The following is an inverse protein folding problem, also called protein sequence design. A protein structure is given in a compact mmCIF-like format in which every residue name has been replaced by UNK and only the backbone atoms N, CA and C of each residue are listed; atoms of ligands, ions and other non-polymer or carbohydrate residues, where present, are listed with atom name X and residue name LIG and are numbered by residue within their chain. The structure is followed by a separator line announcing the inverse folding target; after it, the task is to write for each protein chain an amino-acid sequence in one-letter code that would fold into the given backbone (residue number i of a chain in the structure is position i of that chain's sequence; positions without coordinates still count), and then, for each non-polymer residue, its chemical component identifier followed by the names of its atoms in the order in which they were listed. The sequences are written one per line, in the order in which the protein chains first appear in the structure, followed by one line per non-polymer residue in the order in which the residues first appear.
data_IF_279375602306
#
_entry.id   IF_279375602306
#
_cell.length_a   1.000
_cell.length_b   1.000
_cell.length_c   1.000
_cell.angle_alpha   90.00
_cell.angle_beta   90.00
_cell.angle_gamma   90.00
#
_symmetry.space_group_name_H-M   'P 1'
#
loop_
_entity.id
_entity.type
_entity.pdbx_description
1 polymer ?
#
# COMPACT_ATOMS: atom_id res chain seq x y z
N UNK A 1 -18.08 -4.96 -2.70
CA UNK A 1 -17.58 -5.37 -1.24
C UNK A 1 -18.38 -5.41 -0.39
N UNK A 2 -19.03 -6.03 0.64
CA UNK A 2 -19.58 -6.43 1.70
C UNK A 2 -18.22 -5.59 2.02
N UNK A 3 -18.43 -5.08 3.02
CA UNK A 3 -17.16 -4.83 4.56
C UNK A 3 -17.24 -5.91 5.69
N UNK A 4 -16.38 -6.66 5.14
CA UNK A 4 -15.84 -7.57 5.54
C UNK A 4 -14.41 -6.85 6.70
N UNK A 5 -15.43 -5.81 7.32
CA UNK A 5 -14.75 -5.31 8.22
C UNK A 5 -13.98 -5.77 9.18
N UNK A 6 -12.57 -6.38 9.37
CA UNK A 6 -11.69 -6.32 10.97
C UNK A 6 -12.44 -5.16 11.15
N UNK A 7 -12.51 -5.73 12.55
CA UNK A 7 -13.30 -4.61 13.66
C UNK A 7 -12.08 -4.86 14.55
N UNK A 8 -11.49 -4.18 14.45
CA UNK A 8 -10.19 -3.87 15.51
C UNK A 8 -10.31 -3.05 16.66
N UNK A 9 -10.69 -3.62 17.78
CA UNK A 9 -10.92 -2.94 19.15
C UNK A 9 -10.57 -1.56 19.23
N UNK A 10 -10.58 -1.05 20.48
CA UNK A 10 -9.51 0.08 21.00
C UNK A 10 -8.45 -0.11 21.50
N UNK A 11 -8.55 -1.33 22.16
CA UNK A 11 -7.09 -2.01 22.43
C UNK A 11 -6.39 -2.42 21.30
N UNK A 12 -6.48 -3.09 20.61
CA UNK A 12 -5.64 -3.50 19.46
C UNK A 12 -4.64 -2.17 18.34
N UNK A 13 -6.09 -1.05 18.98
CA UNK A 13 -5.62 0.35 17.92
C UNK A 13 -4.38 1.07 18.74
N UNK A 14 -4.86 0.90 20.16
CA UNK A 14 -4.01 1.03 21.52
C UNK A 14 -2.03 0.80 20.72
N UNK A 15 -2.64 -0.68 21.16
CA UNK A 15 -1.48 -1.45 20.78
C UNK A 15 -0.23 -1.30 19.28
N UNK A 16 -0.91 -1.30 18.46
CA UNK A 16 -0.22 -0.44 17.14
C UNK A 16 0.33 1.03 17.08
N UNK A 17 -0.88 1.46 17.76
CA UNK A 17 -0.29 3.48 18.26
C UNK A 17 0.97 3.04 18.81
N UNK A 18 1.18 2.43 19.94
CA UNK A 18 2.16 2.52 21.13
C UNK A 18 3.70 1.80 20.07
N UNK A 19 3.25 0.44 19.61
CA UNK A 19 4.54 -0.09 18.42
C UNK A 19 4.69 0.84 17.16
N UNK A 20 4.10 2.10 16.50
CA UNK A 20 4.57 2.87 15.87
C UNK A 20 5.13 4.15 16.91
N UNK A 21 5.05 4.37 18.01
CA UNK A 21 5.52 5.44 18.53
C UNK A 21 7.09 4.47 18.67
N UNK A 22 7.08 3.72 19.29
CA UNK A 22 8.32 2.86 19.37
C UNK A 22 9.53 2.54 18.11
N UNK A 23 9.01 2.10 17.13
CA UNK A 23 9.59 1.83 15.94
C UNK A 23 9.88 2.53 15.18
N UNK A 24 9.12 3.51 14.97
CA UNK A 24 8.90 4.44 13.75
C UNK A 24 7.85 3.76 12.58
N UNK A 25 7.66 2.64 12.71
CA UNK A 25 7.02 1.53 11.54
C UNK A 25 6.48 0.04 12.25
N UNK A 26 5.12 0.05 11.66
CA UNK A 26 4.36 -0.80 12.11
C UNK A 26 4.09 -1.84 10.89
N UNK A 27 3.61 -3.12 11.39
CA UNK A 27 2.68 -3.98 10.44
C UNK A 27 1.62 -4.57 11.00
N UNK A 28 0.69 -3.84 10.09
CA UNK A 28 -0.78 -4.78 10.16
C UNK A 28 -1.54 -5.47 9.60
N UNK A 29 -0.90 -6.89 10.00
CA UNK A 29 -1.40 -7.62 9.43
C UNK A 29 -3.26 -8.08 9.12
N UNK A 30 -3.60 -8.19 8.27
CA UNK A 30 -5.43 -8.35 7.84
C UNK A 30 -5.98 -6.87 7.33
N UNK A 31 -5.30 -5.83 7.27
CA UNK A 31 -5.68 -4.64 7.12
C UNK A 31 -6.41 -4.75 5.33
N UNK A 32 -6.56 -5.57 4.72
CA UNK A 32 -6.78 -6.26 3.59
C UNK A 32 -7.12 -7.64 4.29
N UNK A 33 -8.62 -8.15 4.23
CA UNK A 33 -8.56 -9.34 4.62
C UNK A 33 -8.32 -10.48 2.87
N UNK A 34 -8.28 -11.66 3.74
CA UNK A 34 -7.72 -12.41 2.61
C UNK A 34 -8.36 -12.81 1.44
N UNK A 35 -9.91 -12.27 1.73
CA UNK A 35 -11.25 -12.77 1.03
C UNK A 35 -10.92 -11.28 0.00
N UNK A 36 -10.71 -9.99 0.44
CA UNK A 36 -10.48 -9.18 -0.21
C UNK A 36 -9.40 -8.85 -1.28
N UNK A 37 -8.33 -9.92 -1.01
CA UNK A 37 -6.92 -9.46 -1.86
C UNK A 37 -7.50 -9.88 -3.28
N UNK A 38 -8.44 -10.80 -3.72
CA UNK A 38 -7.91 -10.75 -5.19
C UNK A 38 -9.16 -9.52 -5.88
N UNK A 39 -9.98 -9.26 -5.20
CA UNK A 39 -10.78 -7.74 -5.42
C UNK A 39 -9.54 -6.36 -5.51
N UNK A 40 -8.31 -6.57 -4.63
CA UNK A 40 -7.58 -5.57 -4.70
C UNK A 40 -6.46 -5.43 -6.12
N UNK A 41 -6.24 -6.81 -6.30
CA UNK A 41 -5.35 -7.64 -7.27
C UNK A 41 -5.84 -7.19 -8.93
N UNK A 42 -7.44 -7.43 -8.26
CA UNK A 42 -7.96 -6.72 -9.90
C UNK A 42 -7.85 -5.89 -10.09
N UNK A 43 -8.17 -4.73 -8.81
CA UNK A 43 -7.79 -3.24 -9.14
C UNK A 43 -6.60 -2.54 -9.57
N UNK A 44 -5.60 -3.31 -9.35
CA UNK A 44 -3.99 -3.09 -9.53
C UNK A 44 -3.77 -3.22 -10.82
N UNK A 45 -4.50 -4.72 -11.23
CA UNK A 45 -4.58 -4.72 -12.97
C UNK A 45 -5.49 -4.09 -13.76
N UNK A 46 -6.67 -3.69 -13.65
CA UNK A 46 -7.47 -2.49 -14.31
C UNK A 46 -6.80 -1.40 -14.12
N UNK A 47 -6.12 -1.09 -13.44
CA UNK A 47 -4.78 0.16 -13.56
C UNK A 47 -3.64 0.32 -14.30
N UNK A 48 -3.32 -0.97 -14.72
CA UNK A 48 -1.78 -1.24 -15.07
C UNK A 48 -2.09 -1.56 -16.75
N UNK A 49 -3.41 -1.86 -17.50
CA UNK A 49 -3.99 -2.36 -18.36
C UNK A 49 -4.62 -0.85 -19.05
N UNK A 50 -5.01 0.42 -18.44
CA UNK A 50 -5.40 1.46 -18.71
C UNK A 50 -4.20 2.86 -19.39
N UNK A 51 -4.44 3.37 -19.96
CA UNK A 51 -4.11 4.62 -20.29
C UNK A 51 -4.47 5.58 -20.04
N UNK A 52 -5.67 5.69 -19.37
CA UNK A 52 -5.61 7.03 -18.78
C UNK A 52 -5.79 7.20 -17.33
N UNK A 53 -5.84 5.64 -16.70
CA UNK A 53 -5.55 5.63 -15.03
C UNK A 53 -4.44 5.51 -14.36
N UNK A 54 -4.51 6.88 -14.22
CA UNK A 54 -3.11 7.40 -13.63
C UNK A 54 -1.55 7.70 -15.06
N UNK A 55 -0.87 7.80 -13.50
CA UNK A 55 0.67 7.91 -14.88
C UNK A 55 1.67 6.99 -14.53
N UNK A 56 1.90 6.08 -15.79
CA UNK A 56 2.57 4.91 -15.98
C UNK A 56 4.10 5.40 -16.17
N UNK A 57 5.23 4.82 -15.58
CA UNK A 57 6.50 5.07 -15.45
C UNK A 57 7.06 3.26 -16.01
N UNK A 58 7.82 3.34 -17.02
CA UNK A 58 8.51 2.58 -17.25
C UNK A 58 10.24 1.96 -17.30
N UNK A 59 10.79 0.97 -16.93
CA UNK A 59 11.87 1.17 -16.76
C UNK A 59 12.47 -0.25 -18.12
N UNK A 60 13.35 0.31 -18.27
CA UNK A 60 14.00 -0.56 -19.30
C UNK A 60 15.17 -1.77 -19.12
N UNK A 61 14.59 -3.09 -18.74
CA UNK A 61 15.35 -3.83 -18.96
C UNK A 61 16.23 -4.85 -20.09
N UNK A 62 16.95 -6.01 -19.62
CA UNK A 62 17.50 -6.76 -20.85
C UNK A 62 16.32 -7.82 -21.66
N UNK A 63 14.82 -7.89 -20.95
CA UNK A 63 13.94 -8.17 -21.97
C UNK A 63 12.76 -7.09 -22.77
N UNK A 64 13.45 -5.98 -22.42
CA UNK A 64 12.41 -4.80 -22.70
C UNK A 64 11.81 -3.98 -21.43
N UNK A 65 11.18 -3.15 -22.51
CA UNK A 65 10.25 -2.27 -21.08
C UNK A 65 9.12 -2.68 -20.66
N UNK A 66 9.51 -2.69 -19.26
CA UNK A 66 8.57 -3.33 -18.17
C UNK A 66 8.07 -2.41 -17.07
N UNK A 67 6.94 -2.27 -16.88
CA UNK A 67 6.23 -1.13 -15.76
C UNK A 67 6.46 -1.33 -14.67
N UNK A 68 7.48 -0.01 -14.06
CA UNK A 68 7.65 0.00 -12.47
C UNK A 68 6.93 0.74 -11.70
N UNK A 69 5.86 1.61 -11.88
CA UNK A 69 5.35 2.48 -11.38
C UNK A 69 4.16 2.80 -11.87
N UNK A 70 3.11 3.25 -11.06
CA UNK A 70 1.75 4.31 -11.48
C UNK A 70 2.13 4.65 -10.08
N UNK A 71 1.70 6.31 -10.50
CA UNK A 71 1.20 7.12 -9.17
C UNK A 71 -0.57 7.91 -9.84
N UNK A 72 -0.40 8.58 -9.18
CA UNK A 72 -2.10 9.53 -9.50
C UNK A 72 -3.26 8.74 -9.72
N UNK A 73 -3.21 7.75 -9.53
CA UNK A 73 -4.52 6.83 -9.78
C UNK A 73 -5.46 7.04 -9.11
N UNK A 74 -5.57 7.58 -8.10
CA UNK A 74 -7.00 6.99 -7.22
C UNK A 74 -8.35 7.94 -7.59
N UNK A 75 -7.65 9.62 -8.45
CA UNK A 75 -8.72 10.33 -9.09
C UNK A 75 -9.43 9.98 -10.02
N UNK A 76 -8.82 8.61 -10.68
CA UNK A 76 -8.94 7.97 -11.84
C UNK A 76 -9.75 7.07 -11.42
N UNK A 77 -9.96 6.24 -10.34
CA UNK A 77 -10.02 5.01 -10.01
C UNK A 77 -11.13 5.03 -8.63
N UNK A 78 -12.29 5.50 -8.67
CA UNK A 78 -13.31 5.67 -7.80
C UNK A 78 -13.52 4.36 -6.54
N UNK A 79 -13.05 2.51 -6.62
CA UNK A 79 -12.81 1.84 -5.48
C UNK A 79 -11.51 2.31 -4.81
N UNK A 80 -10.17 2.62 -5.76
CA UNK A 80 -9.34 3.06 -5.37
C UNK A 80 -9.26 4.11 -3.98
N UNK A 81 -9.97 5.01 -4.65
CA UNK A 81 -9.71 6.39 -4.10
C UNK A 81 -11.09 6.28 -2.24
N UNK A 82 -11.86 5.46 -3.02
CA UNK A 82 -12.61 5.02 -1.83
C UNK A 82 -11.84 4.32 -0.20
N UNK A 83 -11.40 3.20 -0.90
CA UNK A 83 -10.73 2.54 -0.20
C UNK A 83 -9.18 3.23 0.66
N UNK A 84 -8.26 4.42 0.04
CA UNK A 84 -7.66 5.08 0.31
C UNK A 84 -8.25 6.43 1.36
N UNK A 85 -9.57 6.63 1.23
CA UNK A 85 -9.95 7.70 1.74
C UNK A 85 -11.33 7.65 2.67
N UNK A 86 -11.70 6.29 2.88
CA UNK A 86 -12.86 6.10 3.98
C UNK A 86 -12.61 4.56 4.68
N UNK A 87 -13.11 4.49 5.58
CA UNK A 87 -13.28 3.69 6.59
C UNK A 87 -12.13 2.69 7.06
N UNK A 88 -11.19 1.42 7.22
CA UNK A 88 -10.32 1.34 7.79
C UNK A 88 -9.20 1.84 7.67
N UNK A 89 -8.45 2.31 6.07
CA UNK A 89 -7.30 2.77 6.35
C UNK A 89 -7.16 4.57 6.99
N UNK A 90 -7.84 5.34 6.73
CA UNK A 90 -7.86 6.50 7.42
C UNK A 90 -7.82 6.61 8.96
N UNK A 91 -9.25 5.51 9.12
CA UNK A 91 -10.02 4.66 11.29
C UNK A 91 -8.44 4.79 11.03
N UNK A 92 -7.39 4.01 10.47
CA UNK A 92 -6.03 3.50 11.85
C UNK A 92 -5.15 4.68 11.79
N UNK A 93 -5.16 5.74 10.16
CA UNK A 93 -4.22 6.18 10.46
C UNK A 93 -4.30 7.78 11.01
N UNK A 94 -5.86 7.78 11.36
CA UNK A 94 -6.12 8.76 12.44
C UNK A 94 -5.70 8.57 14.41
N UNK A 95 -6.00 7.23 14.10
CA UNK A 95 -5.18 6.98 15.68
C UNK A 95 -3.77 6.61 15.88
N UNK A 96 -2.75 6.51 14.99
CA UNK A 96 -1.32 6.43 14.39
C UNK A 96 -1.05 7.63 14.62
N UNK A 97 -1.34 8.79 14.53
CA UNK A 97 -0.82 10.34 14.13
C UNK A 97 -1.53 11.33 14.66
N UNK A 98 -2.84 10.95 15.49
CA UNK A 98 -3.71 11.64 16.38
C UNK A 98 -4.26 13.10 15.69
N UNK A 99 -4.09 12.91 13.86
CA UNK A 99 -4.56 14.03 13.04
C UNK A 99 -5.40 13.35 11.83
N UNK A 100 -6.72 13.92 11.65
CA UNK A 100 -7.51 13.92 10.18
C UNK A 100 -6.63 13.62 8.82
N UNK A 101 -6.67 12.13 8.16
CA UNK A 101 -4.94 11.88 7.20
C UNK A 101 -5.95 12.47 5.94
N UNK A 102 -5.33 13.20 5.28
CA UNK A 102 -5.40 13.30 3.86
C UNK A 102 -4.71 12.87 2.62
N UNK A 103 -5.05 12.22 1.75
CA UNK A 103 -4.79 11.56 0.46
C UNK A 103 -3.91 12.84 -0.19
N UNK A 104 -2.34 12.48 0.06
CA UNK A 104 -1.57 13.38 -0.84
C UNK A 104 -1.06 12.79 -2.27
N UNK A 105 -0.55 11.71 -2.40
CA UNK A 105 0.52 10.94 -2.80
C UNK A 105 0.20 9.73 -2.94
N UNK A 106 -0.75 8.45 -4.12
CA UNK A 106 -0.70 7.25 -4.12
C UNK A 106 0.73 6.41 -5.18
N UNK A 107 1.15 5.62 -4.85
CA UNK A 107 1.59 4.85 -6.07
C UNK A 107 1.64 3.29 -5.83
N UNK A 108 1.52 2.48 -6.83
CA UNK A 108 1.42 1.34 -6.88
C UNK A 108 3.00 1.04 -7.75
N UNK A 109 3.57 -0.01 -6.93
CA UNK A 109 5.06 -0.36 -7.48
C UNK A 109 5.22 -1.74 -8.31
N UNK A 110 5.21 -2.01 -9.06
CA UNK A 110 5.35 -3.29 -9.65
C UNK A 110 6.45 -3.77 -9.81
N UNK A 111 7.04 -5.45 -9.21
CA UNK A 111 8.36 -6.07 -8.93
C UNK A 111 8.23 -7.05 -10.01
N UNK A 112 9.24 -7.21 -11.33
CA UNK A 112 9.40 -8.11 -12.36
C UNK A 112 10.35 -9.45 -12.07
N UNK A 113 10.23 -10.35 -12.46
CA UNK A 113 9.93 -11.75 -11.87
C UNK A 113 10.35 -12.36 -10.62
N UNK A 114 9.55 -12.88 -9.87
CA UNK A 114 9.86 -13.77 -8.49
C UNK A 114 9.77 -12.47 -7.61
N UNK A 115 9.16 -11.46 -8.31
CA UNK A 115 8.73 -9.74 -7.10
C UNK A 115 6.94 -9.66 -6.67
N UNK A 116 6.69 -9.63 -5.43
CA UNK A 116 5.70 -8.68 -4.67
C UNK A 116 5.02 -7.34 -5.44
N UNK A 117 3.73 -6.95 -5.52
CA UNK A 117 3.58 -6.28 -5.82
C UNK A 117 3.29 -5.24 -4.35
N UNK A 118 4.44 -4.13 -4.55
CA UNK A 118 4.18 -3.28 -3.24
C UNK A 118 3.27 -1.80 -3.48
N UNK A 119 2.47 -1.98 -2.95
CA UNK A 119 1.56 -0.28 -3.00
C UNK A 119 2.43 0.68 -1.74
N UNK A 120 2.56 1.15 -2.12
CA UNK A 120 3.14 2.09 -1.25
C UNK A 120 1.83 3.63 -1.15
N UNK A 121 1.89 4.30 -0.55
CA UNK A 121 0.76 4.94 0.09
C UNK A 121 1.73 6.49 0.69
N UNK A 122 1.70 7.56 0.30
CA UNK A 122 1.78 8.62 0.80
C UNK A 122 0.91 9.69 1.38
N UNK A 123 0.13 9.81 2.75
CA UNK A 123 -0.70 10.52 2.81
C UNK A 123 0.15 11.76 3.99
N UNK A 124 -0.73 13.12 4.20
CA UNK A 124 -0.23 14.26 4.27
C UNK A 124 -1.33 14.21 5.28
N UNK A 125 -1.05 14.86 6.04
CA UNK A 125 -1.34 15.08 7.95
C UNK A 125 -1.75 16.78 7.24
N UNK A 126 -3.40 17.31 7.43
CA UNK A 126 -3.50 18.13 7.75
C UNK A 126 -3.77 18.55 9.12
N UNK A 127 -3.11 19.08 9.86
CA UNK A 127 -2.43 19.56 10.54
C UNK A 127 -3.94 20.94 11.37
N UNK A 128 -4.29 21.43 12.12
CA UNK A 128 -5.14 22.59 12.07
C UNK A 128 -3.91 23.28 12.47
N UNK A 129 -4.24 24.39 11.39
CA UNK A 129 -3.42 25.59 11.36
C UNK A 129 -3.00 26.05 10.20
N UNK A 130 -3.22 24.84 9.49
CA UNK A 130 -2.96 25.67 7.49
C UNK A 130 -1.10 25.14 7.33
N UNK A 131 -0.74 23.90 8.05
CA UNK A 131 0.56 23.31 8.15
C UNK A 131 0.62 22.26 7.70
N UNK A 132 0.75 21.49 6.50
CA UNK A 132 0.70 20.19 5.61
C UNK A 132 2.53 19.55 6.72
N UNK A 133 2.29 18.46 7.56
CA UNK A 133 2.89 17.46 8.02
C UNK A 133 2.73 16.43 7.27
N UNK A 134 3.96 16.22 6.11
CA UNK A 134 4.17 15.11 5.63
C UNK A 134 4.11 13.61 6.60
N UNK A 135 3.08 13.16 6.60
CA UNK A 135 3.27 11.95 7.03
C UNK A 135 4.05 10.83 6.56
N UNK A 136 4.69 9.88 7.46
CA UNK A 136 5.76 8.47 7.22
C UNK A 136 4.91 8.12 5.84
N UNK A 137 5.50 7.35 5.06
CA UNK A 137 5.01 6.77 4.74
C UNK A 137 4.44 5.26 4.99
N UNK A 138 3.18 4.95 4.21
CA UNK A 138 2.47 3.55 4.68
C UNK A 138 2.72 2.81 3.44
N UNK A 139 2.92 1.54 3.79
CA UNK A 139 3.45 0.27 2.38
C UNK A 139 2.70 -0.64 2.81
N UNK A 140 1.44 -1.29 1.57
CA UNK A 140 0.68 -2.11 1.38
C UNK A 140 1.48 -2.76 0.93
N UNK A 141 2.22 -4.14 0.93
CA UNK A 141 2.67 -5.91 0.35
C UNK A 141 1.32 -6.25 0.01
N UNK A 142 1.34 -6.43 -1.32
CA UNK A 142 -0.22 -7.61 -1.88
C UNK A 142 0.05 -8.55 -2.20
N UNK A 143 1.80 -8.98 -1.64
CA UNK A 143 1.98 -10.30 -1.66
C UNK A 143 3.47 -10.55 -1.21
N UNK A 144 3.70 -11.65 -0.35
CA UNK A 144 4.29 -11.74 0.81
C UNK A 144 5.64 -12.27 -0.08
N UNK A 145 6.79 -11.13 0.46
CA UNK A 145 7.75 -11.53 -0.48
C UNK A 145 8.32 -13.24 -0.16
N UNK A 146 8.86 -13.88 -1.03
CA UNK A 146 9.27 -15.30 -1.14
C UNK A 146 10.89 -14.78 -0.62
N UNK A 147 11.24 -15.12 0.20
CA UNK A 147 13.05 -15.45 0.55
C UNK A 147 13.74 -16.08 -0.86
N UNK A 148 14.69 -15.11 -0.59
CA UNK A 148 15.57 -15.46 -2.27
C UNK A 148 15.60 -16.82 -2.15
N UNK A 149 15.90 -17.63 -3.00
CA UNK A 149 15.45 -18.98 -3.51
C UNK A 149 17.21 -19.29 -3.31
N UNK A 150 17.77 -19.38 -2.53
CA UNK A 150 18.96 -20.05 -1.79
C UNK A 150 18.93 -21.32 -2.77
N UNK A 151 19.60 -21.35 -3.91
CA UNK A 151 20.10 -22.24 -4.60
C UNK A 151 21.42 -23.01 -4.40
N UNK A 152 21.22 -24.10 -3.30
CA UNK A 152 22.80 -24.82 -3.30
C UNK A 152 23.63 -24.86 -4.42
N UNK A 153 24.86 -23.93 -4.10
CA UNK A 153 25.89 -24.21 -5.14
C UNK A 153 27.07 -25.24 -4.06
N UNK A 154 26.73 -26.79 -3.98
CA UNK A 154 27.75 -27.60 -3.39
C UNK A 154 27.90 -29.04 -4.78
N UNK A 155 28.87 -29.30 -5.19
CA UNK A 155 30.45 -28.64 -5.26
C UNK A 155 30.79 -29.41 -6.30
N UNK A 156 31.22 -28.78 -7.23
CA UNK A 156 32.61 -29.66 -7.98
C UNK A 156 33.53 -30.32 -7.86
N UNK A 157 33.54 -31.58 -7.51
CA UNK A 157 34.89 -32.60 -7.30
C UNK A 157 34.25 -33.73 -8.81
#
# INVERSE_FOLDING_TARGET
MTNGSIQWNQKDLLVLKHLHQQDGVIHVPGLVPTEGMPQLMKWVEEIAGSTTMGNHYFERTAKGRVMARTDDFAKHHQPWHDFLTKGIVPELLEVLFDDAPLLFKEKINYKHPFGSVHITMLLALAAPQGTLRFGRTSMAAVHSPQPPNVSNKETAS
#
